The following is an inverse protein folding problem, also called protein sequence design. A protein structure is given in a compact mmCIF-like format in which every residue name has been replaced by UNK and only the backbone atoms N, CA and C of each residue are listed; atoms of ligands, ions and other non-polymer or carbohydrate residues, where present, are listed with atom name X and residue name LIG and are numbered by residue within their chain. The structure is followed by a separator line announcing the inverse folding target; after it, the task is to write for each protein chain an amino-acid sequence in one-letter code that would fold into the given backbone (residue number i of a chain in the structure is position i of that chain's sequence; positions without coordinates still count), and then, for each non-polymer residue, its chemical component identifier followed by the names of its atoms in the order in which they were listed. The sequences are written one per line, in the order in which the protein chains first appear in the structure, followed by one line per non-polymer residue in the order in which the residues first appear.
data_IF_592056730422
#
_entry.id   IF_592056730422
#
_cell.length_a   1.000
_cell.length_b   1.000
_cell.length_c   1.000
_cell.angle_alpha   90.00
_cell.angle_beta   90.00
_cell.angle_gamma   90.00
#
_symmetry.space_group_name_H-M   'P 1'
#
loop_
_entity.id
_entity.type
_entity.pdbx_description
1 polymer ?
#
# COMPACT_ATOMS: atom_id res chain seq x y z
N UNK A 1 12.69 42.23 2.95
CA UNK A 1 12.93 42.37 1.59
C UNK A 1 13.49 43.47 0.91
N UNK A 2 14.77 44.23 0.62
CA UNK A 2 14.52 45.27 -0.50
C UNK A 2 14.34 45.06 -1.70
N UNK A 3 13.47 45.89 -1.92
CA UNK A 3 13.14 45.86 -3.71
C UNK A 3 14.13 45.96 -4.79
N UNK A 4 14.19 44.54 -5.45
CA UNK A 4 15.26 44.92 -6.96
C UNK A 4 14.98 46.21 -7.57
N UNK A 5 14.00 47.44 -7.31
CA UNK A 5 14.17 48.09 -7.83
C UNK A 5 15.17 49.48 -7.49
N UNK A 6 15.42 49.43 -6.20
CA UNK A 6 16.58 50.42 -5.00
C UNK A 6 18.21 49.96 -5.54
N UNK A 7 18.69 48.58 -5.64
CA UNK A 7 19.95 49.09 -6.45
C UNK A 7 20.07 49.45 -8.17
N UNK A 8 19.08 49.22 -8.56
CA UNK A 8 18.86 49.75 -10.58
C UNK A 8 19.38 51.91 -10.12
N UNK A 9 18.99 52.20 -9.35
CA UNK A 9 19.16 53.73 -8.89
C UNK A 9 20.54 53.85 -8.64
N UNK A 10 21.24 53.17 -8.28
CA UNK A 10 22.54 53.40 -8.06
C UNK A 10 23.64 53.05 -9.32
N UNK A 11 23.29 52.45 -10.13
CA UNK A 11 24.02 52.00 -11.56
C UNK A 11 22.95 52.39 -12.39
N UNK A 12 22.30 53.48 -12.37
CA UNK A 12 21.91 54.73 -14.05
C UNK A 12 23.39 55.26 -14.44
N UNK A 13 22.64 55.68 -15.84
CA UNK A 13 23.57 56.23 -16.32
C UNK A 13 24.16 57.71 -16.05
N UNK A 14 25.89 58.18 -15.66
CA UNK A 14 26.23 59.48 -15.15
C UNK A 14 26.16 58.89 -14.04
N UNK A 15 25.66 57.74 -13.09
CA UNK A 15 26.23 57.80 -11.69
C UNK A 15 27.55 57.18 -11.30
N UNK A 16 27.98 57.16 -10.76
CA UNK A 16 29.32 56.42 -9.72
C UNK A 16 29.43 55.79 -8.51
N UNK A 17 28.23 54.65 -8.70
CA UNK A 17 28.77 53.65 -7.88
C UNK A 17 30.10 53.52 -6.83
N UNK A 18 29.57 53.22 -5.42
CA UNK A 18 30.46 52.99 -4.50
C UNK A 18 30.93 51.67 -4.37
N UNK A 19 31.45 51.04 -3.58
CA UNK A 19 31.88 49.70 -3.06
C UNK A 19 30.60 49.30 -2.39
N UNK A 20 30.02 50.28 -1.51
CA UNK A 20 29.06 49.67 -0.77
C UNK A 20 27.95 49.53 -1.48
N UNK A 21 27.98 50.07 -2.79
CA UNK A 21 26.68 49.66 -4.04
C UNK A 21 26.63 48.03 -4.27
N UNK A 22 28.40 48.14 -4.47
CA UNK A 22 28.60 46.44 -5.36
C UNK A 22 28.33 45.33 -4.18
N UNK A 23 28.38 45.59 -3.44
CA UNK A 23 28.35 44.63 -1.55
C UNK A 23 26.81 44.66 -1.62
N UNK A 24 26.09 45.61 -1.99
CA UNK A 24 24.37 45.74 -1.56
C UNK A 24 24.09 44.76 -3.16
N UNK A 25 24.34 44.60 -4.35
CA UNK A 25 23.99 44.05 -5.25
C UNK A 25 24.83 43.05 -5.37
N UNK A 26 25.63 42.44 -4.87
CA UNK A 26 26.13 40.84 -4.55
C UNK A 26 25.13 40.06 -3.53
N UNK A 27 25.01 40.95 -2.45
CA UNK A 27 24.04 40.26 -1.18
C UNK A 27 22.82 40.53 -2.00
N UNK A 28 22.52 41.42 -2.60
CA UNK A 28 20.61 40.94 -3.59
C UNK A 28 20.88 39.75 -4.39
N UNK A 29 21.73 39.35 -4.80
CA UNK A 29 21.86 38.09 -5.64
C UNK A 29 21.51 36.65 -5.09
N UNK A 30 20.75 36.11 -5.70
CA UNK A 30 20.94 34.22 -5.06
C UNK A 30 22.19 33.16 -4.79
N UNK A 31 22.73 33.48 -4.11
CA UNK A 31 24.23 32.15 -4.49
C UNK A 31 23.51 30.48 -3.47
N UNK A 32 23.99 30.14 -4.74
CA UNK A 32 23.19 28.48 -5.01
C UNK A 32 23.87 28.04 -4.42
N UNK A 33 25.29 28.15 -3.44
CA UNK A 33 26.07 27.18 -2.52
C UNK A 33 26.03 27.85 -1.10
N UNK A 34 25.25 29.02 -0.84
CA UNK A 34 25.25 29.46 0.28
C UNK A 34 23.94 29.26 0.67
N UNK A 35 22.63 28.88 -0.07
CA UNK A 35 21.24 28.85 0.24
C UNK A 35 20.40 27.55 0.18
N UNK A 36 21.70 26.56 0.22
CA UNK A 36 21.39 25.23 -0.11
C UNK A 36 19.82 25.04 -1.01
N UNK A 37 19.82 25.79 -2.70
CA UNK A 37 19.18 25.80 -3.58
C UNK A 37 20.22 25.66 -4.78
N UNK A 38 20.07 24.54 -5.14
CA UNK A 38 20.67 24.23 -6.70
C UNK A 38 20.16 23.63 -7.96
N UNK A 39 20.48 23.81 -9.07
CA UNK A 39 19.99 23.51 -10.18
C UNK A 39 20.58 22.26 -10.54
N UNK A 40 20.81 20.84 -10.85
CA UNK A 40 21.77 20.34 -11.99
C UNK A 40 20.97 19.41 -12.94
N UNK A 41 21.30 19.09 -14.08
CA UNK A 41 20.77 18.28 -14.94
C UNK A 41 20.27 16.91 -14.87
N UNK A 42 21.24 16.31 -13.78
CA UNK A 42 21.05 14.99 -13.00
C UNK A 42 19.93 14.94 -12.08
N UNK A 43 19.91 15.69 -11.41
CA UNK A 43 18.91 15.70 -10.09
C UNK A 43 17.98 16.75 -10.17
N UNK A 44 17.69 17.42 -11.48
CA UNK A 44 16.31 18.55 -11.36
C UNK A 44 16.88 20.05 -10.09
N UNK A 45 16.08 19.93 -9.70
CA UNK A 45 15.81 21.18 -8.25
C UNK A 45 16.56 20.33 -6.75
N UNK A 46 17.75 20.92 -6.37
CA UNK A 46 18.26 20.45 -5.10
C UNK A 46 18.00 21.19 -4.06
N UNK A 47 17.01 20.69 -2.86
CA UNK A 47 17.57 21.57 -1.86
C UNK A 47 18.36 20.90 -0.21
N UNK A 48 19.26 21.86 0.09
CA UNK A 48 20.02 21.46 1.44
C UNK A 48 19.52 21.98 2.74
N UNK A 49 19.44 21.03 3.91
CA UNK A 49 19.04 21.62 4.97
C UNK A 49 20.43 22.70 5.05
N UNK A 50 20.02 23.53 5.32
CA UNK A 50 21.26 24.85 6.37
C UNK A 50 21.10 24.59 7.59
N UNK A 51 22.07 24.53 8.45
CA UNK A 51 22.54 24.21 9.84
C UNK A 51 21.66 24.60 10.88
N UNK A 52 20.76 25.63 10.49
CA UNK A 52 19.41 26.40 11.90
C UNK A 52 18.21 26.02 11.68
N UNK A 53 17.79 25.60 10.70
CA UNK A 53 16.23 25.05 10.15
C UNK A 53 16.07 23.45 9.44
N UNK A 54 14.89 22.97 9.98
CA UNK A 54 14.31 21.84 9.82
C UNK A 54 13.94 22.02 8.41
N UNK A 55 12.97 23.05 7.81
CA UNK A 55 12.27 23.48 6.65
C UNK A 55 13.16 23.40 5.58
N UNK A 56 12.59 22.64 4.66
CA UNK A 56 12.99 22.62 2.97
C UNK A 56 12.41 24.34 2.31
N UNK A 57 10.85 23.60 2.41
CA UNK A 57 10.21 24.38 1.97
C UNK A 57 9.13 24.76 2.56
N UNK A 58 8.78 26.30 2.77
CA UNK A 58 7.63 26.99 3.44
C UNK A 58 6.62 27.41 2.24
N UNK A 59 5.36 27.69 2.82
CA UNK A 59 4.36 28.08 1.82
C UNK A 59 3.77 28.98 3.11
N UNK A 60 3.38 30.00 2.38
CA UNK A 60 3.01 31.44 2.95
C UNK A 60 1.83 32.00 2.53
N UNK A 61 0.64 32.09 3.28
CA UNK A 61 -0.81 32.43 2.79
C UNK A 61 -0.72 33.81 2.19
N UNK A 62 0.24 34.84 2.63
CA UNK A 62 0.28 36.25 2.15
C UNK A 62 2.12 36.37 2.43
N UNK A 63 2.44 37.04 1.59
CA UNK A 63 4.05 38.00 1.49
C UNK A 63 4.42 38.26 2.40
N UNK A 64 3.29 39.26 3.39
CA UNK A 64 3.78 39.82 4.73
C UNK A 64 3.67 38.94 6.10
N UNK A 65 3.19 37.64 5.71
CA UNK A 65 3.00 36.62 6.77
C UNK A 65 4.17 36.47 7.27
N UNK A 66 4.14 36.55 9.05
CA UNK A 66 5.51 36.38 10.13
C UNK A 66 5.69 35.13 10.21
N UNK A 67 4.52 33.66 10.09
CA UNK A 67 4.72 32.36 9.79
C UNK A 67 3.80 31.99 8.56
N UNK A 68 4.84 30.65 8.07
CA UNK A 68 3.95 29.54 7.25
C UNK A 68 2.68 29.30 7.71
N UNK A 69 1.71 28.68 6.42
CA UNK A 69 0.87 28.38 6.62
C UNK A 69 1.03 26.47 6.46
N UNK A 70 2.06 26.11 5.75
CA UNK A 70 2.66 24.91 5.93
C UNK A 70 4.40 24.82 5.55
N UNK A 71 4.80 24.09 5.79
CA UNK A 71 6.35 23.38 5.87
C UNK A 71 6.59 22.02 5.29
N UNK A 72 7.84 21.82 4.33
CA UNK A 72 8.37 20.41 4.42
C UNK A 72 9.91 20.71 4.40
N UNK A 73 9.58 19.47 5.63
CA UNK A 73 10.91 19.24 6.55
C UNK A 73 11.52 18.28 6.71
N UNK A 74 12.78 17.71 7.12
CA UNK A 74 13.43 16.95 7.29
C UNK A 74 13.68 16.46 8.40
N UNK A 75 13.18 15.63 9.19
CA UNK A 75 13.42 15.47 10.92
C UNK A 75 14.41 14.99 10.91
N UNK A 76 14.77 14.42 12.29
CA UNK A 76 15.77 13.77 12.89
C UNK A 76 16.14 12.58 12.67
N UNK A 77 14.95 11.66 12.33
CA UNK A 77 15.46 10.26 11.80
C UNK A 77 15.38 10.28 10.00
N UNK A 78 15.66 11.43 9.41
CA UNK A 78 15.90 11.42 8.19
C UNK A 78 14.79 11.13 7.06
N UNK A 79 13.65 11.72 7.73
CA UNK A 79 11.98 11.61 7.29
C UNK A 79 11.77 12.80 6.61
N UNK A 80 10.66 12.70 6.00
CA UNK A 80 10.40 13.76 4.91
C UNK A 80 8.98 13.67 5.63
N UNK A 81 8.67 15.36 5.91
CA UNK A 81 7.27 15.24 6.99
C UNK A 81 6.66 16.69 6.28
N UNK A 82 5.73 16.81 6.14
CA UNK A 82 5.20 18.04 5.91
C UNK A 82 4.01 18.15 6.92
N UNK A 83 4.21 19.44 7.46
CA UNK A 83 3.15 20.11 8.67
C UNK A 83 2.71 21.13 8.15
N UNK A 84 1.34 21.56 8.48
CA UNK A 84 0.96 22.64 8.90
C UNK A 84 1.45 23.43 10.15
N UNK A 85 1.95 25.10 9.53
CA UNK A 85 2.13 25.71 10.68
C UNK A 85 1.21 26.37 10.90
N UNK A 86 1.57 26.53 12.74
CA UNK A 86 0.09 27.33 13.46
C UNK A 86 1.09 28.19 14.22
N UNK A 87 0.70 29.66 14.30
CA UNK A 87 1.35 30.44 15.34
C UNK A 87 0.69 30.15 16.69
N UNK A 88 -0.43 29.67 16.68
CA UNK A 88 -1.14 29.23 17.80
C UNK A 88 -0.91 28.36 18.74
N UNK A 89 -0.76 27.27 18.09
CA UNK A 89 -0.38 25.32 18.58
C UNK A 89 0.62 24.92 17.79
N UNK A 90 1.52 24.41 17.83
CA UNK A 90 2.13 23.66 16.80
C UNK A 90 1.83 22.10 16.71
N UNK A 91 1.76 21.88 15.87
CA UNK A 91 0.65 20.34 15.78
C UNK A 91 2.18 19.53 15.73
N UNK A 92 1.74 18.35 16.81
CA UNK A 92 2.43 17.59 17.39
C UNK A 92 2.85 16.15 16.23
N UNK A 93 2.62 16.26 15.63
CA UNK A 93 2.61 15.17 14.32
C UNK A 93 1.90 15.45 12.89
N UNK A 94 3.37 15.19 11.89
CA UNK A 94 2.89 15.80 10.60
C UNK A 94 1.64 14.92 10.15
N UNK A 95 1.02 15.80 8.99
CA UNK A 95 0.02 15.54 8.20
C UNK A 95 0.10 14.22 7.61
N UNK A 96 1.17 14.51 6.58
CA UNK A 96 2.00 13.79 6.15
C UNK A 96 3.67 12.90 6.29
N UNK A 97 4.03 11.67 6.35
CA UNK A 97 5.27 11.41 6.37
C UNK A 97 6.02 10.53 5.44
N UNK A 98 6.97 10.75 4.82
CA UNK A 98 7.51 9.50 3.89
C UNK A 98 8.71 9.24 4.76
N UNK A 99 8.97 8.02 4.95
CA UNK A 99 10.10 7.58 5.44
C UNK A 99 10.57 6.03 4.39
N UNK A 100 12.07 5.70 4.70
CA UNK A 100 12.49 4.28 4.35
C UNK A 100 12.63 3.38 5.29
N UNK A 101 12.89 2.58 5.06
CA UNK A 101 13.11 1.54 6.48
C UNK A 101 14.15 0.57 5.57
N UNK A 102 15.03 -0.06 6.47
CA UNK A 102 15.95 -1.06 5.43
C UNK A 102 15.33 -2.32 6.10
N UNK A 103 15.29 -2.88 5.53
CA UNK A 103 14.82 -4.86 5.06
C UNK A 103 15.49 -6.06 4.95
N UNK A 104 15.79 -6.91 5.48
CA UNK A 104 16.70 -7.86 4.97
C UNK A 104 15.63 -8.50 4.00
N UNK A 105 16.12 -9.17 3.24
CA UNK A 105 15.21 -9.80 1.76
C UNK A 105 14.73 -11.20 2.77
N UNK A 106 13.65 -11.28 2.05
CA UNK A 106 13.14 -13.01 2.92
C UNK A 106 13.85 -14.08 2.11
N UNK A 107 13.88 -13.77 1.11
CA UNK A 107 14.47 -15.01 0.12
C UNK A 107 15.85 -14.59 0.25
N UNK A 108 16.50 -13.89 0.71
CA UNK A 108 18.05 -13.49 1.50
C UNK A 108 18.87 -13.14 0.29
N UNK A 109 18.65 -12.27 -0.27
CA UNK A 109 18.72 -11.20 -1.36
C UNK A 109 19.58 -9.93 -0.54
N UNK A 110 19.88 -9.31 -0.98
CA UNK A 110 20.69 -7.66 -0.54
C UNK A 110 19.70 -7.04 0.11
N UNK A 111 19.81 -6.19 1.23
CA UNK A 111 18.74 -5.06 1.68
C UNK A 111 17.86 -4.28 0.99
N UNK A 112 16.42 -4.38 1.14
CA UNK A 112 16.08 -3.52 0.52
C UNK A 112 15.77 -2.11 1.03
N UNK A 113 15.07 -1.45 0.43
CA UNK A 113 14.65 0.13 0.95
C UNK A 113 12.88 -0.32 0.68
N UNK A 114 12.28 -0.10 2.03
CA UNK A 114 11.14 0.07 2.00
C UNK A 114 10.63 1.55 1.83
N UNK A 115 9.92 2.23 1.11
CA UNK A 115 9.01 3.23 0.97
C UNK A 115 8.02 3.27 2.00
N UNK A 116 7.71 3.91 2.77
CA UNK A 116 6.85 4.19 3.71
C UNK A 116 6.13 5.18 4.20
N UNK A 117 4.27 5.39 3.83
CA UNK A 117 3.61 6.58 3.65
C UNK A 117 2.89 6.69 4.91
N UNK A 118 3.28 7.97 5.83
CA UNK A 118 2.68 7.94 7.11
C UNK A 118 1.54 8.91 6.96
N UNK A 119 -0.01 8.95 7.53
CA UNK A 119 -0.53 9.89 7.43
C UNK A 119 -1.10 9.98 8.81
N UNK A 120 -1.01 11.35 9.09
CA UNK A 120 -1.12 11.75 10.95
C UNK A 120 0.03 11.54 11.61
N UNK A 121 0.75 10.45 11.23
CA UNK A 121 1.78 9.73 11.95
C UNK A 121 3.32 10.36 11.35
N UNK A 122 4.54 10.12 12.01
CA UNK A 122 5.61 10.35 11.83
C UNK A 122 6.50 9.00 11.52
N UNK A 123 6.08 8.16 12.39
CA UNK A 123 6.75 6.67 12.28
C UNK A 123 6.17 5.70 11.78
N UNK A 124 5.65 5.28 10.27
CA UNK A 124 4.63 4.43 10.15
C UNK A 124 5.42 2.88 10.07
N UNK A 125 4.89 2.17 10.68
CA UNK A 125 4.97 0.83 10.95
C UNK A 125 4.22 0.10 9.88
N UNK A 126 3.63 0.31 9.32
CA UNK A 126 3.49 -0.39 7.88
C UNK A 126 3.96 0.93 6.36
N UNK A 127 3.54 0.28 5.19
CA UNK A 127 3.78 0.82 4.06
C UNK A 127 3.10 1.89 3.88
N UNK A 128 1.69 1.84 4.32
CA UNK A 128 0.61 2.98 4.50
C UNK A 128 0.01 3.05 6.18
N UNK A 129 0.65 3.79 6.48
CA UNK A 129 -0.14 3.79 8.12
C UNK A 129 -1.00 4.95 8.15
N UNK A 130 -2.26 5.34 8.40
CA UNK A 130 -2.95 6.16 8.76
C UNK A 130 -3.61 6.13 10.34
N UNK A 131 -3.26 7.11 10.86
CA UNK A 131 -3.14 7.79 12.46
C UNK A 131 -4.50 8.09 12.48
N UNK A 132 -5.40 8.14 12.12
CA UNK A 132 -6.91 8.45 11.81
C UNK A 132 -8.31 8.12 10.60
N UNK A 133 -9.15 8.25 10.19
CA UNK A 133 -9.96 7.60 9.52
C UNK A 133 -9.81 7.65 7.98
N UNK A 134 -10.10 5.92 7.67
CA UNK A 134 -9.99 5.85 6.18
C UNK A 134 -11.95 6.21 5.15
N UNK A 135 -11.87 7.02 4.95
CA UNK A 135 -12.83 6.40 3.86
C UNK A 135 -12.88 6.07 2.32
N UNK A 136 -13.76 5.45 2.18
CA UNK A 136 -13.11 4.60 1.19
C UNK A 136 -14.51 4.44 0.00
N UNK A 137 -14.20 4.69 -1.70
CA UNK A 137 -15.51 4.13 -2.45
C UNK A 137 -15.68 2.99 -2.66
N UNK A 138 -14.35 2.19 -2.90
CA UNK A 138 -14.50 1.04 -3.23
C UNK A 138 -13.18 0.12 -2.34
N UNK A 139 -13.02 -1.17 -2.31
CA UNK A 139 -11.87 -1.82 -1.84
C UNK A 139 -11.54 -3.34 -2.42
N UNK A 140 -10.09 -3.12 -3.05
CA UNK A 140 -10.65 -4.45 -4.04
C UNK A 140 -9.51 -5.37 -3.60
N UNK A 141 -9.43 -6.17 -2.76
CA UNK A 141 -8.01 -7.17 -2.43
C UNK A 141 -7.07 -7.59 -3.58
N UNK A 142 -5.87 -7.32 -3.62
CA UNK A 142 -4.65 -7.62 -4.25
C UNK A 142 -3.74 -9.22 -3.64
N UNK A 143 -4.03 -9.63 -3.28
CA UNK A 143 -3.34 -11.02 -2.51
C UNK A 143 -3.55 -12.03 -3.97
N UNK A 144 -2.17 -12.06 -4.34
CA UNK A 144 -1.90 -12.80 -5.60
C UNK A 144 -0.95 -14.44 -5.35
N UNK A 145 -1.09 -15.23 -4.96
CA UNK A 145 -0.63 -16.77 -5.01
C UNK A 145 1.40 -15.57 -5.60
N UNK A 146 2.25 -16.22 -4.86
CA UNK A 146 3.37 -15.45 -5.36
C UNK A 146 4.25 -16.14 -6.46
N UNK A 147 3.76 -17.58 -7.06
CA UNK A 147 4.15 -18.49 -7.82
C UNK A 147 3.40 -17.46 -9.39
N UNK A 148 2.71 -16.88 -9.35
CA UNK A 148 2.23 -16.08 -10.19
C UNK A 148 2.23 -14.57 -10.30
N UNK A 149 3.59 -14.13 -9.49
CA UNK A 149 4.22 -12.79 -9.59
C UNK A 149 5.51 -12.63 -10.24
N UNK A 150 5.73 -11.75 -10.43
CA UNK A 150 7.58 -11.69 -11.47
C UNK A 150 8.11 -11.26 -9.61
N UNK A 151 9.52 -11.13 -10.68
CA UNK A 151 10.69 -10.30 -9.41
C UNK A 151 10.09 -9.28 -9.40
N UNK A 152 9.34 -8.27 -10.13
CA UNK A 152 8.88 -6.83 -9.68
C UNK A 152 8.36 -6.85 -8.60
N UNK A 153 7.52 -8.05 -8.30
CA UNK A 153 6.28 -8.05 -7.39
C UNK A 153 5.07 -8.14 -8.22
N UNK A 154 4.88 -7.26 -9.62
CA UNK A 154 3.72 -7.71 -10.51
C UNK A 154 3.17 -8.62 -10.81
N UNK A 155 1.95 -8.74 -10.83
CA UNK A 155 1.45 -10.09 -11.89
C UNK A 155 2.09 -10.89 -13.00
N UNK A 156 2.81 -11.78 -12.95
CA UNK A 156 3.45 -12.35 -14.44
C UNK A 156 2.15 -12.62 -15.77
N UNK A 157 2.24 -12.45 -17.08
CA UNK A 157 1.68 -13.02 -17.82
C UNK A 157 1.04 -14.14 -17.64
N UNK A 158 1.61 -15.41 -17.49
CA UNK A 158 0.82 -16.66 -16.76
C UNK A 158 -0.05 -16.24 -15.46
N UNK A 159 0.48 -16.02 -14.34
CA UNK A 159 -0.48 -15.37 -13.57
C UNK A 159 -1.94 -14.96 -13.62
N UNK A 160 -1.69 -13.98 -14.62
CA UNK A 160 -3.14 -13.25 -15.11
C UNK A 160 -3.65 -14.24 -15.89
N UNK A 161 -2.85 -15.87 -16.62
CA UNK A 161 -3.62 -16.71 -17.46
C UNK A 161 -4.47 -17.55 -16.13
N UNK A 162 -3.47 -17.59 -15.22
CA UNK A 162 -4.06 -18.51 -13.89
C UNK A 162 -5.41 -17.98 -13.59
N UNK A 163 -5.45 -16.67 -13.22
CA UNK A 163 -6.27 -16.04 -12.55
C UNK A 163 -7.73 -15.82 -13.32
N UNK A 164 -7.23 -15.84 -14.39
CA UNK A 164 -8.41 -16.14 -15.72
C UNK A 164 -8.78 -17.54 -15.99
N UNK A 165 -8.46 -18.39 -15.10
CA UNK A 165 -8.50 -20.27 -15.80
C UNK A 165 -9.45 -20.77 -14.53
N UNK A 166 -9.80 -19.81 -13.49
CA UNK A 166 -10.39 -20.60 -12.14
C UNK A 166 -12.45 -20.39 -13.09
N UNK A 167 -12.76 -21.48 -13.35
CA UNK A 167 -13.93 -21.60 -13.71
C UNK A 167 -15.09 -21.89 -12.57
N UNK A 168 -15.92 -21.47 -13.55
CA UNK A 168 -17.37 -21.80 -12.41
C UNK A 168 -17.99 -23.38 -13.06
N UNK A 169 -17.05 -24.97 -12.80
CA UNK A 169 -17.41 -25.74 -13.57
C UNK A 169 -17.49 -26.84 -12.41
N UNK A 170 -17.93 -26.39 -11.34
CA UNK A 170 -18.48 -27.52 -9.80
C UNK A 170 -17.11 -28.04 -9.55
N UNK A 171 -16.07 -28.08 -9.44
CA UNK A 171 -14.99 -28.33 -8.85
C UNK A 171 -13.53 -27.52 -8.45
N UNK A 172 -13.13 -27.86 -7.20
CA UNK A 172 -12.47 -27.52 -6.68
C UNK A 172 -11.26 -26.28 -7.12
N UNK A 173 -10.77 -25.17 -6.95
CA UNK A 173 -9.57 -24.77 -7.58
C UNK A 173 -8.73 -23.94 -6.40
N UNK A 174 -7.45 -23.62 -6.61
CA UNK A 174 -6.50 -23.23 -5.46
C UNK A 174 -7.03 -21.53 -5.96
N UNK A 175 -6.80 -21.08 -4.88
CA UNK A 175 -7.37 -19.46 -4.73
C UNK A 175 -5.96 -18.68 -4.02
N UNK A 176 -5.10 -19.43 -3.46
CA UNK A 176 -3.72 -19.31 -2.94
C UNK A 176 -2.93 -20.66 -3.26
N UNK A 177 -1.25 -20.16 -2.74
CA UNK A 177 -0.67 -20.87 -2.85
C UNK A 177 -1.08 -22.30 -1.92
N UNK A 178 0.51 -23.48 -1.59
CA UNK A 178 0.14 -23.78 -0.61
C UNK A 178 0.85 -23.15 0.98
N UNK A 179 -0.41 -22.72 1.36
CA UNK A 179 0.28 -22.25 2.94
C UNK A 179 0.82 -22.89 3.95
N UNK A 180 1.59 -22.22 4.91
CA UNK A 180 2.50 -22.86 6.42
C UNK A 180 1.34 -21.42 7.46
N UNK A 181 1.79 -22.15 8.85
CA UNK A 181 1.49 -21.07 9.75
C UNK A 181 -0.28 -20.68 9.84
N UNK A 182 -0.52 -19.66 10.53
CA UNK A 182 -1.50 -18.59 10.83
C UNK A 182 -1.65 -18.06 9.50
N UNK A 183 -3.11 -17.73 9.41
CA UNK A 183 -3.10 -17.08 8.03
C UNK A 183 -4.97 -16.33 8.26
N UNK A 184 -5.33 -15.40 7.70
CA UNK A 184 -6.90 -14.96 7.75
C UNK A 184 -6.82 -14.15 6.76
N UNK A 185 -7.89 -14.76 5.37
CA UNK A 185 -8.15 -13.86 4.47
C UNK A 185 -9.60 -13.58 4.31
N UNK A 186 -9.89 -12.68 3.30
CA UNK A 186 -11.10 -12.30 3.26
C UNK A 186 -11.37 -12.24 1.68
N UNK A 187 -12.03 -12.61 1.64
CA UNK A 187 -12.47 -13.36 0.14
C UNK A 187 -13.33 -12.59 -0.03
N UNK A 188 -14.08 -11.47 -1.89
CA UNK A 188 -14.95 -11.32 -2.33
C UNK A 188 -14.89 -12.05 -3.53
N UNK A 189 -15.91 -13.28 -4.18
CA UNK A 189 -15.73 -13.59 -5.31
C UNK A 189 -16.99 -13.83 -6.30
N UNK A 190 -17.09 -13.65 -7.15
CA UNK A 190 -17.98 -13.13 -8.10
C UNK A 190 -18.08 -14.30 -9.27
N UNK A 191 -19.55 -14.45 -9.75
CA UNK A 191 -19.45 -15.45 -11.04
C UNK A 191 -20.91 -14.95 -11.86
N UNK A 192 -20.71 -15.37 -12.91
CA UNK A 192 -21.88 -15.39 -13.91
C UNK A 192 -22.13 -14.93 -15.32
N UNK A 193 -23.48 -15.31 -16.03
CA UNK A 193 -23.38 -15.49 -17.53
C UNK A 193 -24.53 -14.32 -17.87
N UNK A 194 -24.47 -13.39 -18.39
CA UNK A 194 -25.26 -12.05 -18.64
C UNK A 194 -26.35 -12.67 -19.45
N UNK A 195 -26.51 -13.50 -20.72
CA UNK A 195 -27.01 -14.42 -21.17
C UNK A 195 -27.79 -15.14 -20.83
N UNK A 196 -27.47 -16.02 -19.52
CA UNK A 196 -27.88 -17.26 -19.22
C UNK A 196 -29.00 -16.63 -17.87
N UNK A 197 -28.39 -15.07 -17.13
CA UNK A 197 -29.23 -14.75 -15.83
C UNK A 197 -28.49 -15.80 -14.73
N UNK A 198 -27.60 -16.54 -14.66
CA UNK A 198 -27.18 -17.20 -13.42
C UNK A 198 -25.79 -16.27 -13.10
N UNK A 199 -25.97 -15.59 -11.52
CA UNK A 199 -25.39 -15.05 -10.96
C UNK A 199 -24.74 -15.96 -9.75
N UNK A 200 -23.48 -15.51 -9.23
CA UNK A 200 -23.40 -15.87 -8.01
C UNK A 200 -22.62 -14.88 -7.07
N UNK A 201 -22.28 -14.97 -5.96
CA UNK A 201 -21.53 -13.68 -5.60
C UNK A 201 -21.48 -13.95 -3.98
N UNK A 202 -19.88 -14.26 -3.10
CA UNK A 202 -19.73 -14.66 -2.20
C UNK A 202 -18.63 -14.17 -1.03
N UNK A 203 -19.42 -13.08 -0.22
CA UNK A 203 -18.27 -13.06 0.73
C UNK A 203 -17.92 -13.87 1.61
N UNK A 204 -16.91 -13.89 1.57
CA UNK A 204 -16.05 -15.15 3.03
C UNK A 204 -14.82 -14.08 3.80
N UNK A 205 -14.80 -14.95 4.80
CA UNK A 205 -13.54 -15.12 5.90
C UNK A 205 -12.99 -16.17 6.08
N UNK A 206 -11.92 -16.60 5.60
CA UNK A 206 -11.57 -17.72 6.13
C UNK A 206 -10.29 -17.52 7.11
N UNK A 207 -10.15 -18.12 8.54
CA UNK A 207 -9.02 -18.50 9.27
C UNK A 207 -8.76 -19.15 9.40
N UNK A 208 -7.40 -19.69 9.63
CA UNK A 208 -6.34 -21.33 9.92
C UNK A 208 -5.58 -20.53 10.71
N UNK A 209 -5.11 -21.60 12.09
CA UNK A 209 -4.19 -21.22 12.14
C UNK A 209 -3.45 -23.04 12.53
N UNK A 210 -2.24 -23.07 11.26
CA UNK A 210 -1.58 -24.51 10.94
C UNK A 210 -2.57 -25.69 10.75
N UNK A 211 -3.69 -25.59 10.22
CA UNK A 211 -4.63 -26.69 9.49
C UNK A 211 -5.10 -27.88 10.99
N UNK A 212 -5.67 -27.52 11.99
CA UNK A 212 -5.81 -28.22 12.79
C UNK A 212 -6.71 -29.60 13.06
N UNK A 213 -6.67 -30.82 13.34
CA UNK A 213 -7.66 -31.52 13.21
C UNK A 213 -8.25 -31.76 14.45
N UNK A 214 -9.49 -32.34 15.13
CA UNK A 214 -9.99 -32.83 15.79
C UNK A 214 -10.37 -34.11 16.21
N UNK A 215 -9.92 -35.16 16.97
CA UNK A 215 -9.95 -36.76 16.40
C UNK A 215 -11.36 -36.80 17.09
N UNK A 216 -12.21 -37.80 16.48
CA UNK A 216 -13.73 -38.22 16.40
C UNK A 216 -14.88 -36.81 16.46
N UNK A 217 -14.16 -35.69 16.57
CA UNK A 217 -15.17 -34.37 16.73
C UNK A 217 -15.49 -32.87 15.90
N UNK A 218 -14.02 -33.43 14.95
CA UNK A 218 -14.45 -31.98 13.99
C UNK A 218 -15.96 -31.71 12.91
N UNK A 219 -16.51 -32.69 13.32
CA UNK A 219 -18.09 -32.44 12.55
C UNK A 219 -18.81 -31.35 13.34
N UNK A 220 -18.78 -31.08 14.87
CA UNK A 220 -19.10 -30.54 15.95
C UNK A 220 -18.84 -28.78 16.26
N UNK A 221 -17.62 -29.04 15.70
CA UNK A 221 -16.71 -28.21 16.04
C UNK A 221 -15.44 -27.97 15.48
N UNK A 222 -16.28 -27.32 14.14
CA UNK A 222 -15.03 -26.98 12.89
C UNK A 222 -13.82 -25.73 13.42
N UNK A 223 -12.90 -26.36 13.46
CA UNK A 223 -11.32 -25.50 13.92
C UNK A 223 -10.92 -24.46 12.85
N UNK A 224 -11.58 -24.82 11.38
CA UNK A 224 -10.92 -23.63 9.98
C UNK A 224 -12.23 -23.05 9.89
N UNK A 225 -13.01 -22.37 11.08
CA UNK A 225 -14.37 -21.75 10.31
C UNK A 225 -14.07 -21.21 9.00
N UNK A 226 -14.85 -21.15 8.20
CA UNK A 226 -15.08 -20.40 6.80
C UNK A 226 -16.28 -19.98 6.88
N UNK A 227 -16.28 -18.02 7.55
CA UNK A 227 -17.70 -17.96 7.67
C UNK A 227 -18.45 -16.87 6.36
N UNK A 228 -19.29 -17.72 5.34
CA UNK A 228 -19.37 -17.25 4.01
C UNK A 228 -21.23 -16.52 4.50
N UNK A 229 -20.87 -15.29 3.96
CA UNK A 229 -22.53 -14.54 3.17
C UNK A 229 -22.46 -14.93 1.80
N UNK A 230 -23.31 -15.51 1.53
CA UNK A 230 -23.45 -15.82 -0.76
C UNK A 230 -25.02 -15.34 -0.87
N UNK A 231 -25.17 -14.13 -1.94
CA UNK A 231 -26.40 -13.72 -2.98
C UNK A 231 -26.11 -14.55 -4.07
N UNK A 232 -27.07 -15.47 -4.61
CA UNK A 232 -27.14 -16.08 -5.82
C UNK A 232 -28.29 -15.99 -6.61
N UNK A 233 -28.43 -15.63 -7.64
CA UNK A 233 -29.90 -15.81 -8.14
C UNK A 233 -30.98 -16.49 -8.81
N UNK A 234 -30.50 -17.80 -9.34
CA UNK A 234 -31.98 -18.49 -9.63
C UNK A 234 -31.90 -19.67 -8.74
N UNK A 235 -30.89 -20.66 -8.38
CA UNK A 235 -30.71 -22.15 -7.31
C UNK A 235 -29.59 -21.81 -6.85
N UNK A 236 -29.64 -23.20 -5.38
CA UNK A 236 -28.41 -22.73 -4.65
C UNK A 236 -27.70 -23.61 -5.39
N UNK A 237 -27.36 -23.95 -7.00
CA UNK A 237 -26.26 -24.36 -7.47
C UNK A 237 -25.17 -23.51 -8.19
N UNK A 238 -25.82 -21.99 -8.13
CA UNK A 238 -25.25 -20.71 -8.39
C UNK A 238 -24.32 -20.42 -7.44
N UNK A 239 -24.30 -20.57 -6.34
CA UNK A 239 -23.44 -20.60 -4.96
C UNK A 239 -22.36 -20.95 -5.15
N UNK A 240 -21.51 -20.10 -4.37
CA UNK A 240 -19.65 -20.07 -4.14
C UNK A 240 -19.62 -20.89 -2.93
N UNK A 241 -18.46 -21.72 -2.92
CA UNK A 241 -18.21 -22.69 -1.98
C UNK A 241 -16.89 -22.59 -1.63
N UNK A 242 -16.39 -22.34 -0.28
CA UNK A 242 -14.90 -22.24 -0.14
C UNK A 242 -14.69 -23.46 0.90
N UNK A 243 -13.19 -24.06 0.74
CA UNK A 243 -12.67 -24.67 1.85
C UNK A 243 -11.30 -24.24 1.81
N UNK A 244 -10.61 -25.24 3.42
CA UNK A 244 -9.49 -24.96 3.32
C UNK A 244 -9.29 -26.60 2.90
N UNK A 245 -7.87 -26.70 2.06
CA UNK A 245 -7.69 -28.26 1.18
C UNK A 245 -6.09 -28.41 1.94
N UNK A 246 -5.66 -29.81 1.99
CA UNK A 246 -4.54 -30.40 2.17
C UNK A 246 -4.21 -30.54 1.52
N UNK A 247 -2.50 -30.49 0.69
CA UNK A 247 -2.11 -31.06 0.13
C UNK A 247 -1.75 -32.69 0.49
N UNK A 248 -1.49 -32.88 1.50
CA UNK A 248 -0.69 -34.55 1.60
C UNK A 248 -1.91 -35.21 2.85
N UNK A 249 -3.05 -34.41 3.61
CA UNK A 249 -3.64 -34.98 4.22
C UNK A 249 -3.16 -34.83 5.85
N UNK A 250 -1.89 -33.78 5.76
CA UNK A 250 -1.23 -33.93 7.13
C UNK A 250 -2.17 -32.62 7.95
N UNK A 251 -1.74 -32.38 9.15
CA UNK A 251 -2.62 -31.86 9.80
C UNK A 251 -1.35 -31.05 10.89
N UNK A 252 -1.55 -29.99 11.63
CA UNK A 252 -1.19 -29.23 12.91
C UNK A 252 -0.22 -28.70 12.49
N UNK A 253 1.69 -28.21 12.51
CA UNK A 253 2.62 -27.42 12.45
C UNK A 253 2.91 -28.13 11.32
N UNK A 254 3.26 -29.04 10.58
CA UNK A 254 3.78 -29.31 9.60
C UNK A 254 2.72 -29.52 8.92
N UNK A 255 1.69 -29.01 8.52
CA UNK A 255 0.74 -28.81 7.37
C UNK A 255 0.59 -27.68 6.38
N UNK A 256 0.77 -28.28 5.17
CA UNK A 256 0.56 -27.29 4.43
C UNK A 256 -0.76 -27.32 3.71
N UNK A 257 -1.37 -26.31 3.55
CA UNK A 257 -2.88 -25.81 3.41
C UNK A 257 -3.15 -24.86 2.51
N UNK A 258 -4.72 -24.97 1.24
CA UNK A 258 -4.62 -24.19 0.17
C UNK A 258 -5.99 -23.45 0.60
N UNK A 259 -6.17 -22.78 0.29
CA UNK A 259 -7.33 -21.62 0.37
C UNK A 259 -8.31 -22.22 -1.14
N UNK A 260 -9.43 -22.70 -1.39
CA UNK A 260 -9.86 -23.09 -2.61
C UNK A 260 -11.57 -22.85 -2.52
N UNK A 261 -12.02 -21.96 -3.97
CA UNK A 261 -13.02 -21.95 -4.31
C UNK A 261 -13.88 -22.85 -5.16
N UNK A 262 -15.00 -23.28 -5.32
CA UNK A 262 -15.74 -23.79 -6.24
C UNK A 262 -16.97 -22.89 -6.80
N UNK A 263 -17.92 -23.09 -7.88
CA UNK A 263 -19.08 -23.11 -7.27
C UNK A 263 -20.05 -24.66 -7.23
N UNK A 264 -20.81 -24.56 -6.94
CA UNK A 264 -21.81 -25.64 -6.19
C UNK A 264 -22.17 -26.58 -7.21
N UNK A 265 -22.30 -26.03 -8.13
CA UNK A 265 -22.82 -26.87 -9.64
C UNK A 265 -22.29 -25.97 -10.66
N UNK A 266 -21.59 -27.14 -11.93
CA UNK A 266 -21.58 -26.54 -12.94
C UNK A 266 -22.04 -25.44 -13.77
N UNK A 267 -21.62 -24.19 -14.08
CA UNK A 267 -22.50 -23.38 -14.68
C UNK A 267 -22.64 -23.81 -16.20
N UNK A 268 -23.47 -23.62 -17.17
CA UNK A 268 -23.07 -23.59 -18.53
C UNK A 268 -22.34 -23.16 -19.03
N UNK A 269 -22.44 -23.59 -20.35
CA UNK A 269 -20.99 -23.03 -21.11
C UNK A 269 -21.66 -21.38 -21.62
N UNK A 270 -20.41 -21.07 -21.92
CA UNK A 270 -20.54 -19.31 -22.03
C UNK A 270 -20.70 -19.58 -24.23
N UNK A 271 -20.24 -18.55 -24.70
CA UNK A 271 -20.18 -18.59 -25.74
C UNK A 271 -18.49 -19.29 -26.59
N UNK A 272 -18.01 -19.43 -25.32
CA UNK A 272 -16.40 -19.52 -25.83
C UNK A 272 -16.45 -21.35 -25.07
N UNK A 273 -17.71 -21.85 -25.03
CA UNK A 273 -18.11 -23.45 -24.71
C UNK A 273 -16.88 -23.69 -23.40
N UNK A 274 -17.39 -22.69 -22.52
CA UNK A 274 -16.34 -22.84 -21.42
C UNK A 274 -17.37 -22.31 -19.83
N UNK A 275 -17.41 -22.98 -18.73
CA UNK A 275 -18.40 -22.14 -18.10
C UNK A 275 -17.42 -20.69 -17.99
N UNK A 276 -18.48 -20.11 -17.04
CA UNK A 276 -17.93 -18.67 -16.93
C UNK A 276 -16.75 -18.41 -15.89
N UNK A 277 -15.69 -17.75 -15.82
CA UNK A 277 -14.83 -17.19 -14.75
C UNK A 277 -15.51 -16.90 -13.47
N UNK A 278 -14.80 -17.52 -12.62
CA UNK A 278 -15.31 -17.03 -11.17
C UNK A 278 -13.68 -16.42 -10.78
N UNK A 279 -14.01 -14.81 -10.43
CA UNK A 279 -12.95 -13.39 -9.84
C UNK A 279 -13.21 -13.31 -8.56
N UNK A 280 -11.95 -13.98 -8.40
CA UNK A 280 -12.21 -13.60 -6.63
C UNK A 280 -11.06 -12.35 -6.41
N UNK A 281 -11.53 -11.54 -5.21
CA UNK A 281 -10.31 -10.52 -4.71
C UNK A 281 -10.44 -10.68 -3.51
N UNK A 282 -8.83 -11.31 -3.26
CA UNK A 282 -8.36 -11.70 -1.83
C UNK A 282 -7.50 -10.46 -1.09
N UNK A 283 -7.85 -10.37 0.34
CA UNK A 283 -7.51 -9.38 0.93
C UNK A 283 -6.67 -10.14 2.14
N UNK A 284 -5.38 -10.04 2.47
CA UNK A 284 -4.57 -10.77 3.83
C UNK A 284 -4.73 -9.99 4.64
N UNK A 285 -5.63 -10.67 5.61
CA UNK A 285 -5.72 -9.96 6.67
C UNK A 285 -5.01 -10.34 8.45
N UNK A 286 -3.92 -10.88 7.83
CA UNK A 286 -3.18 -11.17 8.55
C UNK A 286 -1.12 -11.36 8.30
N UNK A 287 -0.66 -10.79 8.69
CA UNK A 287 1.02 -11.10 8.16
C UNK A 287 2.24 -11.40 8.94
N UNK A 288 1.82 -12.18 9.65
CA UNK A 288 2.77 -12.79 11.08
C UNK A 288 2.57 -14.43 11.04
N UNK A 289 2.64 -15.16 9.53
CA UNK A 289 2.03 -16.50 9.79
C UNK A 289 2.58 -17.42 10.90
N UNK A 290 3.98 -16.98 11.31
CA UNK A 290 4.62 -17.71 12.92
C UNK A 290 4.36 -17.19 13.64
N UNK A 291 3.52 -15.91 14.07
CA UNK A 291 3.51 -15.55 15.29
C UNK A 291 4.55 -14.61 15.87
N UNK A 292 5.74 -14.48 14.73
CA UNK A 292 6.99 -14.05 16.00
C UNK A 292 7.18 -12.67 16.31
N UNK A 293 6.12 -11.99 15.73
CA UNK A 293 5.83 -10.28 16.41
C UNK A 293 5.10 -10.58 17.95
N UNK A 294 4.79 -11.30 18.28
CA UNK A 294 4.01 -11.87 19.37
C UNK A 294 5.17 -12.23 20.41
N UNK A 295 6.64 -12.68 20.49
CA UNK A 295 7.92 -13.49 21.17
C UNK A 295 8.46 -12.00 21.32
N UNK A 296 7.92 -10.89 22.40
CA UNK A 296 8.28 -10.16 23.29
C UNK A 296 9.17 -10.68 24.66
#
# INVERSE_FOLDING_TARGET
MSNRATPKTYFAAGALPTQKHFEDLIESNLNMQDEGFRRSPENGVEISKLDSRDAFISFYAKPDAQAPSWSMSGDKAGRLVFRPESAMEPVSHPVLSLATRTSDDPDGGPPRLDPRVGIATAAPEHELDVAGTVRMHARLGGYVPKQHRGADGAISPDGIKALNSIRADGHWHDITEPLTGCHAFEVVAGTGSRDRGRYGMAHAIALNTYHPRYWLLDFFTPKRPIRTTSAYYDRRCDMLMFRWHCEAGAYGKNAEYTLQVKSRCAYPDGADGKPPVIRCRITQLWLDPLMEDLAV
#
